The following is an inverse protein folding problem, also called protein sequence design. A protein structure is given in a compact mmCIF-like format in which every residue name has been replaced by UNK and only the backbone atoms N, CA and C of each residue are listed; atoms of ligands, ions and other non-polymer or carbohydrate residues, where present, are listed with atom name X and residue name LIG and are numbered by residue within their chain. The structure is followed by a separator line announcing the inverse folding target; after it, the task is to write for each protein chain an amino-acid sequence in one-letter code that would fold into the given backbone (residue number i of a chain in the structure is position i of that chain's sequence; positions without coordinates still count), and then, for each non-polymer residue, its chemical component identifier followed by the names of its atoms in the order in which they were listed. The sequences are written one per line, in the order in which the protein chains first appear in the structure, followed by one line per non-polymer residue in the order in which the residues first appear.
data_IF_022959760191
#
_entry.id   IF_022959760191
#
_cell.length_a   1.000
_cell.length_b   1.000
_cell.length_c   1.000
_cell.angle_alpha   90.00
_cell.angle_beta   90.00
_cell.angle_gamma   90.00
#
_symmetry.space_group_name_H-M   'P 1'
#
loop_
_entity.id
_entity.type
_entity.pdbx_description
1 polymer ?
#
# COMPACT_ATOMS: atom_id res chain seq x y z
N UNK A 1 2.38 -15.63 -4.41
CA UNK A 1 1.94 -15.35 -2.86
C UNK A 1 2.59 -16.07 -1.49
N UNK A 2 2.50 -17.28 -1.61
CA UNK A 2 3.08 -17.94 -0.71
C UNK A 2 4.23 -17.56 -0.04
N UNK A 3 5.05 -17.37 -1.02
CA UNK A 3 6.34 -16.82 -0.84
C UNK A 3 6.57 -15.77 0.37
N UNK A 4 5.32 -14.32 -0.05
CA UNK A 4 5.55 -13.09 1.23
C UNK A 4 4.77 -13.65 2.02
N UNK A 5 4.25 -14.60 2.49
CA UNK A 5 3.95 -15.15 4.20
C UNK A 5 4.97 -15.37 4.48
N UNK A 6 5.52 -16.55 4.11
CA UNK A 6 6.52 -16.78 4.82
C UNK A 6 7.57 -15.88 5.14
N UNK A 7 8.05 -14.92 4.41
CA UNK A 7 9.43 -14.07 4.56
C UNK A 7 8.61 -13.16 5.65
N UNK A 8 7.44 -12.78 5.72
CA UNK A 8 6.86 -11.87 6.97
C UNK A 8 6.78 -12.89 8.23
N UNK A 9 6.65 -14.07 7.83
CA UNK A 9 6.55 -15.22 9.57
C UNK A 9 8.25 -15.02 9.76
N UNK A 10 9.06 -15.29 8.83
CA UNK A 10 10.66 -15.23 9.59
C UNK A 10 11.02 -13.87 9.52
N UNK A 11 10.38 -12.72 9.21
CA UNK A 11 10.94 -11.60 9.95
C UNK A 11 10.19 -11.18 11.40
N UNK A 12 8.99 -12.04 11.34
CA UNK A 12 8.69 -11.90 12.68
C UNK A 12 9.16 -13.16 13.82
N UNK A 13 9.55 -14.03 13.26
CA UNK A 13 10.61 -14.79 14.30
C UNK A 13 12.08 -13.76 14.20
N UNK A 14 12.39 -13.61 13.83
CA UNK A 14 13.89 -12.70 13.70
C UNK A 14 13.45 -12.03 15.04
N UNK A 15 12.58 -10.91 14.59
CA UNK A 15 12.09 -9.75 15.32
C UNK A 15 12.24 -9.87 16.80
N UNK A 16 11.26 -11.26 16.93
CA UNK A 16 10.88 -11.59 18.38
C UNK A 16 11.97 -12.20 18.81
N UNK A 17 13.17 -13.24 18.29
CA UNK A 17 14.49 -13.26 18.45
C UNK A 17 15.50 -12.47 19.17
N UNK A 18 15.42 -11.22 18.44
CA UNK A 18 16.29 -10.00 18.86
C UNK A 18 15.47 -9.51 19.97
N UNK A 19 14.09 -9.36 20.04
CA UNK A 19 13.48 -9.36 21.12
C UNK A 19 14.26 -9.65 22.49
N UNK A 20 14.08 -11.04 22.35
CA UNK A 20 15.14 -11.79 23.66
C UNK A 20 15.85 -11.62 23.43
N UNK A 21 17.13 -11.35 22.64
CA UNK A 21 18.36 -11.53 22.53
C UNK A 21 18.68 -9.88 23.65
N UNK A 22 17.75 -8.74 23.66
CA UNK A 22 18.10 -8.03 23.84
C UNK A 22 17.90 -7.35 25.65
N UNK A 23 17.05 -8.51 25.91
CA UNK A 23 16.44 -8.98 27.30
C UNK A 23 15.12 -8.59 27.55
N UNK A 24 14.57 -8.36 26.47
CA UNK A 24 12.57 -8.27 26.33
C UNK A 24 12.33 -9.60 26.69
N UNK A 25 11.39 -9.62 27.88
CA UNK A 25 11.00 -10.47 28.27
C UNK A 25 9.52 -11.41 27.36
N UNK A 26 9.60 -12.46 27.55
CA UNK A 26 8.22 -13.15 26.68
C UNK A 26 7.57 -12.50 27.06
N UNK A 27 6.52 -12.29 28.14
CA UNK A 27 5.36 -11.71 28.78
C UNK A 27 5.11 -10.08 27.89
N UNK A 28 6.52 -9.26 27.60
CA UNK A 28 6.54 -8.03 27.55
C UNK A 28 6.08 -8.01 25.58
N UNK A 29 6.98 -8.76 25.18
CA UNK A 29 6.85 -9.35 23.88
C UNK A 29 5.33 -9.85 23.26
N UNK A 30 4.85 -10.88 24.03
CA UNK A 30 3.50 -10.93 24.04
C UNK A 30 2.18 -9.85 24.06
N UNK A 31 2.55 -9.50 25.26
CA UNK A 31 1.70 -8.23 25.53
C UNK A 31 1.81 -7.19 24.33
N UNK A 32 2.87 -6.92 23.62
CA UNK A 32 3.02 -5.87 22.77
C UNK A 32 2.18 -6.55 21.42
N UNK A 33 2.35 -8.11 21.25
CA UNK A 33 1.39 -8.25 20.33
C UNK A 33 -0.32 -8.83 20.26
N UNK A 34 -0.20 -9.12 21.42
CA UNK A 34 -1.91 -8.54 22.31
C UNK A 34 -2.28 -7.26 22.07
N UNK A 35 -1.67 -6.26 22.07
CA UNK A 35 -2.09 -4.64 22.36
C UNK A 35 -2.15 -4.77 20.73
N UNK A 36 -1.18 -4.83 19.91
CA UNK A 36 -0.95 -5.02 17.95
C UNK A 36 -2.45 -5.65 17.52
N UNK A 37 -3.14 -6.82 18.12
CA UNK A 37 -4.16 -7.54 17.81
C UNK A 37 -5.62 -6.94 18.24
N UNK A 38 -5.46 -6.09 19.55
CA UNK A 38 -6.86 -5.58 19.77
C UNK A 38 -6.84 -3.96 19.02
N UNK A 39 -5.71 -3.51 18.67
CA UNK A 39 -5.58 -2.36 17.72
C UNK A 39 -6.03 -2.61 16.46
N UNK A 40 -6.07 -3.60 15.96
CA UNK A 40 -6.63 -4.22 15.01
C UNK A 40 -7.99 -4.25 14.75
N UNK A 41 -8.98 -4.91 15.76
CA UNK A 41 -10.02 -5.22 16.06
C UNK A 41 -10.18 -3.61 16.25
N UNK A 42 -10.65 -2.83 16.79
CA UNK A 42 -10.81 -1.61 17.11
C UNK A 42 -10.70 -0.40 15.82
N UNK A 43 -9.68 -0.90 15.07
CA UNK A 43 -9.38 -0.59 13.95
C UNK A 43 -10.58 -0.82 12.57
N UNK A 44 -10.59 -2.24 12.52
CA UNK A 44 -11.49 -2.88 11.72
C UNK A 44 -12.52 -2.28 11.64
N UNK A 45 -13.42 -2.22 13.45
CA UNK A 45 -14.76 -1.97 14.02
C UNK A 45 -14.70 -0.21 13.28
N UNK A 46 -14.30 0.80 13.86
CA UNK A 46 -14.05 2.00 13.02
C UNK A 46 -14.13 2.08 11.91
N UNK A 47 -13.66 1.07 10.47
CA UNK A 47 -13.46 1.34 9.86
C UNK A 47 -15.08 0.66 9.21
N UNK A 48 -15.67 -0.32 10.16
CA UNK A 48 -17.07 -1.04 9.48
C UNK A 48 -18.16 -0.23 10.11
N UNK A 49 -18.35 0.84 10.33
CA UNK A 49 -19.02 1.94 10.39
C UNK A 49 -19.24 2.93 9.76
N UNK A 50 -19.49 2.69 8.17
CA UNK A 50 -19.31 3.71 7.19
C UNK A 50 -21.15 4.90 7.78
N UNK A 51 -21.38 4.42 8.78
CA UNK A 51 -22.88 5.18 8.37
C UNK A 51 -23.70 5.61 10.04
N UNK A 52 -23.56 6.93 9.91
CA UNK A 52 -24.39 7.49 11.31
C UNK A 52 -24.58 8.97 10.70
N UNK A 53 -23.88 9.69 9.48
CA UNK A 53 -24.21 10.91 9.15
C UNK A 53 -24.91 11.16 7.93
N UNK A 54 -25.41 10.19 7.50
CA UNK A 54 -26.28 10.22 6.15
C UNK A 54 -27.25 9.90 5.97
N UNK A 55 -28.21 10.15 7.59
CA UNK A 55 -29.82 10.16 7.64
C UNK A 55 -30.16 11.22 7.89
N UNK A 56 -30.31 11.93 6.75
CA UNK A 56 -31.27 13.35 7.00
C UNK A 56 -31.10 13.91 5.52
N UNK A 57 -31.80 13.22 4.81
CA UNK A 57 -32.64 13.52 3.34
C UNK A 57 -33.66 12.32 3.15
N UNK A 58 -34.66 12.94 3.24
CA UNK A 58 -36.29 12.28 2.49
C UNK A 58 -36.14 10.67 2.98
N UNK A 59 -37.27 11.10 3.56
CA UNK A 59 -38.57 9.83 3.97
C UNK A 59 -39.40 9.48 2.65
N UNK A 60 -39.10 8.23 2.17
CA UNK A 60 -40.10 7.24 1.55
C UNK A 60 -40.10 5.91 1.50
N UNK A 61 -41.35 5.64 2.03
CA UNK A 61 -41.32 3.78 2.05
C UNK A 61 -41.76 3.55 0.75
N UNK A 62 -40.43 3.14 0.18
CA UNK A 62 -40.89 2.52 -1.21
C UNK A 62 -39.57 0.81 -0.50
N UNK A 63 -40.53 -0.60 -0.30
CA UNK A 63 -40.31 -1.68 -0.29
C UNK A 63 -38.71 -2.15 -1.09
N UNK A 64 -37.58 -2.51 -0.32
CA UNK A 64 -36.82 -3.78 -0.39
C UNK A 64 -36.15 -3.59 -2.33
N UNK A 65 -35.28 -3.03 -2.26
CA UNK A 65 -34.39 -3.56 -3.32
C UNK A 65 -32.73 -3.23 -2.77
N UNK A 66 -32.43 -4.00 -2.09
CA UNK A 66 -30.87 -3.83 -1.55
C UNK A 66 -30.53 -3.81 -3.30
N UNK A 67 -29.55 -2.62 -3.52
CA UNK A 67 -28.46 -2.84 -4.89
C UNK A 67 -27.71 -4.31 -4.73
N UNK A 68 -27.76 -5.02 -5.01
CA UNK A 68 -26.48 -6.21 -5.11
C UNK A 68 -25.53 -6.10 -5.88
N UNK A 69 -24.10 -5.51 -4.63
CA UNK A 69 -23.31 -5.66 -5.40
C UNK A 69 -22.42 -6.62 -5.95
N UNK A 70 -23.14 -7.57 -6.80
CA UNK A 70 -22.69 -8.08 -7.20
C UNK A 70 -21.70 -8.10 -8.66
N UNK A 71 -20.89 -7.33 -8.47
CA UNK A 71 -19.84 -7.31 -9.72
C UNK A 71 -18.35 -6.86 -9.12
N UNK A 72 -18.29 -7.06 -7.84
CA UNK A 72 -16.85 -7.07 -7.38
C UNK A 72 -16.44 -8.77 -7.93
N UNK A 73 -14.99 -8.81 -8.34
CA UNK A 73 -14.96 -10.60 -8.57
C UNK A 73 -14.73 -10.83 -7.09
N UNK A 74 -15.29 -12.23 -6.92
CA UNK A 74 -14.93 -12.94 -5.63
C UNK A 74 -13.60 -13.77 -5.57
N UNK A 75 -12.78 -12.40 -4.69
CA UNK A 75 -11.71 -13.13 -4.18
C UNK A 75 -11.64 -13.82 -3.30
N UNK A 76 -11.82 -15.45 -3.40
CA UNK A 76 -12.32 -16.22 -2.63
C UNK A 76 -12.18 -16.51 -1.42
N UNK A 77 -12.95 -17.09 -0.49
CA UNK A 77 -12.93 -17.04 0.81
C UNK A 77 -11.17 -17.38 1.14
N UNK A 78 -10.64 -18.12 0.75
CA UNK A 78 -8.79 -18.39 1.13
C UNK A 78 -8.15 -16.78 0.63
N UNK A 79 -8.30 -16.23 -0.26
CA UNK A 79 -7.77 -14.90 -0.52
C UNK A 79 -8.04 -13.79 0.43
N UNK A 80 -9.42 -13.89 1.20
CA UNK A 80 -9.64 -12.92 2.08
C UNK A 80 -8.74 -13.26 3.32
N UNK A 81 -8.79 -14.42 3.98
CA UNK A 81 -8.32 -15.08 5.21
C UNK A 81 -7.14 -14.79 4.55
N UNK A 82 -6.26 -14.94 3.42
CA UNK A 82 -4.85 -14.78 3.26
C UNK A 82 -4.31 -13.15 3.59
N UNK A 83 -5.20 -12.05 2.95
CA UNK A 83 -5.26 -11.05 3.22
C UNK A 83 -5.30 -10.81 4.11
N UNK A 84 -6.23 -11.50 5.18
CA UNK A 84 -6.15 -10.53 7.01
C UNK A 84 -5.19 -11.48 7.40
N UNK A 85 -4.46 -12.51 7.37
CA UNK A 85 -3.11 -12.82 7.49
C UNK A 85 -2.10 -12.29 7.43
N UNK A 86 -1.36 -11.51 6.37
CA UNK A 86 -0.62 -10.62 5.98
C UNK A 86 -0.99 -9.43 6.98
N UNK A 87 -2.29 -8.94 6.73
CA UNK A 87 -2.77 -7.65 7.95
C UNK A 87 -1.86 -8.10 8.72
N UNK A 88 -2.42 -9.33 9.36
CA UNK A 88 -2.29 -9.44 10.92
C UNK A 88 -0.62 -10.06 11.17
N UNK A 89 0.00 -10.32 10.50
CA UNK A 89 1.53 -10.29 10.24
C UNK A 89 2.65 -9.35 10.30
N UNK A 90 1.48 -8.27 9.57
CA UNK A 90 2.22 -6.80 9.13
C UNK A 90 2.02 -6.08 10.35
N UNK A 91 0.76 -6.03 11.46
CA UNK A 91 0.93 -5.52 12.64
C UNK A 91 1.68 -5.58 13.80
N UNK A 92 1.85 -7.35 13.81
CA UNK A 92 3.00 -7.94 14.60
C UNK A 92 4.21 -7.57 14.21
N UNK A 93 4.60 -7.48 13.54
CA UNK A 93 6.26 -6.61 12.59
C UNK A 93 6.32 -5.44 13.25
N UNK A 94 4.98 -4.49 13.00
CA UNK A 94 5.08 -3.05 13.79
C UNK A 94 4.96 -2.99 14.93
N UNK A 95 4.66 -4.20 15.71
CA UNK A 95 4.16 -4.32 17.55
C UNK A 95 5.87 -3.95 18.13
N UNK A 96 6.63 -5.20 17.19
CA UNK A 96 7.73 -5.43 17.45
C UNK A 96 8.97 -4.65 17.43
N UNK A 97 8.37 -3.95 16.14
CA UNK A 97 9.76 -3.04 15.71
C UNK A 97 9.33 -1.53 17.35
N UNK A 98 8.39 -1.28 16.86
CA UNK A 98 7.88 -0.45 17.75
C UNK A 98 8.43 -0.90 19.67
N UNK A 99 8.36 -1.73 20.10
CA UNK A 99 8.87 -2.31 21.38
C UNK A 99 10.15 -2.54 21.36
N UNK A 100 10.99 -2.35 20.30
CA UNK A 100 12.69 -2.78 20.00
C UNK A 100 12.71 -1.18 20.23
N UNK A 101 11.85 0.11 19.58
CA UNK A 101 12.50 1.60 19.84
C UNK A 101 12.11 2.21 21.14
N UNK A 102 10.68 1.29 21.54
CA UNK A 102 10.92 1.93 23.01
C UNK A 102 11.98 1.25 24.20
N UNK A 103 12.35 -0.02 23.73
CA UNK A 103 13.36 -0.32 25.02
C UNK A 103 14.44 0.17 24.82
N UNK A 104 15.07 0.84 23.52
CA UNK A 104 16.41 1.28 23.20
C UNK A 104 16.01 3.06 23.29
N UNK A 105 15.32 3.78 24.21
CA UNK A 105 15.05 5.14 24.61
C UNK A 105 14.35 5.66 23.68
N UNK A 106 13.87 5.31 22.25
CA UNK A 106 12.98 6.75 21.46
C UNK A 106 11.76 6.47 22.38
N UNK A 107 11.87 7.71 22.16
CA UNK A 107 10.26 8.33 22.61
C UNK A 107 8.75 8.23 21.80
N UNK A 108 7.78 7.67 21.98
CA UNK A 108 6.86 7.81 21.04
C UNK A 108 6.54 8.99 20.20
N UNK A 109 6.71 9.71 20.52
CA UNK A 109 6.25 11.18 19.46
C UNK A 109 7.60 11.22 18.51
N UNK A 110 8.79 11.01 18.35
CA UNK A 110 10.07 10.29 17.58
C UNK A 110 9.27 8.94 16.96
N UNK A 111 8.72 8.00 17.23
CA UNK A 111 8.60 7.29 16.76
C UNK A 111 6.69 7.40 15.69
N UNK A 112 6.31 7.87 15.92
CA UNK A 112 5.46 8.28 15.47
C UNK A 112 5.38 9.46 14.61
N UNK A 113 6.62 10.56 14.11
CA UNK A 113 7.16 11.28 13.67
C UNK A 113 7.73 10.59 12.75
N UNK A 114 8.68 9.98 12.86
CA UNK A 114 9.12 8.77 11.76
C UNK A 114 8.11 8.12 10.92
N UNK A 115 7.78 7.71 11.76
CA UNK A 115 6.25 6.86 10.80
C UNK A 115 5.35 7.79 10.02
N UNK A 116 5.51 8.98 10.49
CA UNK A 116 4.27 10.49 9.66
C UNK A 116 5.17 10.34 8.39
N UNK A 117 6.91 10.69 8.35
CA UNK A 117 7.65 11.25 7.46
C UNK A 117 7.70 9.89 6.67
N UNK A 118 7.80 8.65 6.62
CA UNK A 118 7.93 7.09 6.38
C UNK A 118 6.41 7.38 5.51
N UNK A 119 5.47 7.88 6.39
CA UNK A 119 4.27 7.92 5.43
C UNK A 119 4.20 8.36 4.33
N UNK A 120 4.16 9.86 4.20
CA UNK A 120 4.74 11.06 3.71
C UNK A 120 5.53 10.88 2.53
N UNK A 121 6.74 10.15 2.56
CA UNK A 121 7.67 9.70 1.54
C UNK A 121 6.70 8.95 0.55
N UNK A 122 6.59 7.68 0.75
CA UNK A 122 5.47 6.54 0.53
C UNK A 122 4.40 7.20 -0.39
N UNK A 123 4.11 8.05 -0.18
CA UNK A 123 2.87 8.88 -0.66
C UNK A 123 3.33 9.45 -1.72
N UNK A 124 4.65 10.69 -1.40
CA UNK A 124 5.51 11.14 -2.71
C UNK A 124 5.64 10.30 -3.96
N UNK A 125 6.41 9.13 -3.59
CA UNK A 125 6.60 7.79 -4.44
C UNK A 125 5.22 8.01 -4.66
N UNK A 126 4.64 7.39 -4.47
CA UNK A 126 3.09 6.66 -5.11
C UNK A 126 2.90 7.77 -6.41
N UNK A 127 2.91 9.30 -5.70
CA UNK A 127 2.00 10.27 -6.60
C UNK A 127 3.62 10.53 -8.03
N UNK A 128 4.71 10.43 -7.95
CA UNK A 128 5.56 9.90 -8.88
C UNK A 128 5.37 8.95 -9.75
N UNK A 129 5.40 7.79 -9.31
CA UNK A 129 4.63 6.81 -9.79
C UNK A 129 3.51 7.20 -10.85
N UNK A 130 2.76 7.22 -10.22
CA UNK A 130 1.39 8.26 -10.65
C UNK A 130 1.12 9.16 -12.12
N UNK A 131 2.19 9.92 -11.61
CA UNK A 131 2.57 11.04 -12.80
C UNK A 131 3.43 10.24 -14.13
N UNK A 132 4.34 9.50 -14.14
CA UNK A 132 5.13 8.84 -14.58
C UNK A 132 4.36 7.77 -15.73
N UNK A 133 2.84 6.95 -15.21
CA UNK A 133 2.37 6.12 -15.57
C UNK A 133 1.20 6.88 -16.33
N UNK A 134 0.81 8.40 -16.07
CA UNK A 134 0.06 9.44 -16.70
C UNK A 134 1.15 9.72 -18.26
N UNK A 135 2.41 9.51 -17.80
CA UNK A 135 3.18 10.47 -19.13
C UNK A 135 3.15 9.38 -19.93
N UNK A 136 3.44 8.04 -19.58
CA UNK A 136 3.54 6.91 -20.75
C UNK A 136 1.87 6.70 -21.44
N UNK A 137 0.92 6.88 -20.81
CA UNK A 137 -0.29 6.71 -21.26
C UNK A 137 -0.52 7.80 -22.39
N UNK A 138 0.16 9.22 -21.80
CA UNK A 138 -0.24 10.08 -22.75
C UNK A 138 0.65 9.84 -24.10
N UNK A 139 1.80 9.50 -23.89
CA UNK A 139 3.21 9.15 -25.06
C UNK A 139 2.25 8.12 -26.29
N UNK A 140 1.83 7.23 -25.61
CA UNK A 140 1.16 6.14 -26.62
C UNK A 140 0.03 6.06 -27.21
N UNK A 141 -0.81 7.81 -26.61
CA UNK A 141 -2.35 8.46 -26.94
C UNK A 141 -2.15 9.07 -28.27
N UNK A 142 -1.06 9.66 -28.95
CA UNK A 142 -0.43 10.99 -29.85
C UNK A 142 0.07 10.33 -30.66
N UNK A 143 -0.58 9.75 -32.14
CA UNK A 143 -0.49 9.17 -33.09
C UNK A 143 0.73 10.61 -34.30
N UNK A 144 0.30 11.74 -33.75
CA UNK A 144 1.32 12.75 -34.15
C UNK A 144 2.66 13.03 -33.63
N UNK A 145 3.16 12.55 -32.70
CA UNK A 145 4.34 12.68 -32.18
C UNK A 145 5.11 11.88 -32.79
N UNK A 146 4.44 10.71 -33.30
CA UNK A 146 5.42 9.42 -33.91
C UNK A 146 5.48 9.82 -35.20
N UNK A 147 4.88 10.61 -36.17
CA UNK A 147 4.76 11.32 -37.24
C UNK A 147 5.52 12.34 -37.53
N UNK A 148 5.66 13.16 -36.44
CA UNK A 148 6.90 14.55 -36.15
C UNK A 148 8.17 14.09 -36.53
N UNK A 149 8.26 12.80 -35.48
CA UNK A 149 9.58 12.40 -34.79
C UNK A 149 10.66 11.30 -36.36
N UNK A 150 8.79 10.87 -37.04
CA UNK A 150 9.85 10.21 -38.57
C UNK A 150 9.88 11.31 -39.61
N UNK A 151 8.85 12.44 -39.65
CA UNK A 151 9.54 13.29 -40.66
C UNK A 151 10.81 14.32 -40.41
N UNK A 152 11.59 14.45 -39.04
CA UNK A 152 12.15 15.03 -38.74
C UNK A 152 13.64 13.79 -39.39
N UNK A 153 13.45 12.47 -38.57
CA UNK A 153 14.58 11.56 -39.48
C UNK A 153 14.82 11.20 -40.94
N UNK A 154 13.40 11.80 -41.69
CA UNK A 154 13.53 11.83 -43.31
C UNK A 154 14.19 12.66 -43.74
N UNK A 155 14.31 13.83 -43.54
CA UNK A 155 14.79 15.28 -43.96
C UNK A 155 16.59 15.12 -43.73
N UNK A 156 17.46 14.53 -43.75
CA UNK A 156 18.39 14.15 -44.31
C UNK A 156 19.09 13.45 -44.72
N UNK A 157 18.62 13.02 -45.64
CA UNK A 157 18.89 12.03 -47.30
C UNK A 157 18.27 12.42 -48.00
N UNK A 158 19.20 13.23 -48.96
CA UNK A 158 18.62 14.20 -50.32
C UNK A 158 19.98 15.02 -50.71
N UNK A 159 20.47 15.23 -49.81
CA UNK A 159 21.44 16.93 -50.43
C UNK A 159 23.17 15.73 -50.50
N UNK A 160 23.39 15.32 -51.78
CA UNK A 160 24.54 15.21 -52.04
C UNK A 160 25.18 14.77 -53.65
N UNK A 161 25.10 16.15 -54.14
CA UNK A 161 25.86 16.26 -55.25
C UNK A 161 26.41 14.91 -56.26
N UNK A 162 26.05 15.32 -57.69
CA UNK A 162 27.12 14.53 -58.49
C UNK A 162 26.96 15.67 -59.58
N UNK A 163 28.16 16.42 -59.81
CA UNK A 163 28.33 17.34 -60.85
C UNK A 163 29.84 16.47 -61.85
N UNK A 164 29.73 15.54 -62.99
CA UNK A 164 30.02 15.54 -64.32
C UNK A 164 29.69 14.31 -64.81
N UNK A 165 29.62 14.47 -65.67
CA UNK A 165 30.53 15.01 -67.13
C UNK A 165 30.17 15.41 -68.57
#
# INVERSE_FOLDING_TARGET
MQNTAAMTSDVKALLTLLALKTGTSSPEIHHALQLAAASRVMMAEEHANPSRNQADTTASNVAKLRPNTNNVPETSASVRRMKQSAEAMNSDIKALITLMLLKNGADANEIQTALRMAAGSRAAAAAEEAEALRAEQQADGNPEMVAELASLAGGRQGGSKEFAA
#
